data_IF_020054814933
#
_entry.id   IF_020054814933
#
_cell.length_a   1.000
_cell.length_b   1.000
_cell.length_c   1.000
_cell.angle_alpha   90.00
_cell.angle_beta   90.00
_cell.angle_gamma   90.00
#
_symmetry.space_group_name_H-M   'P 1'
#
loop_
_entity.id
_entity.type
_entity.pdbx_description
1 polymer ?
#
# COMPACT_ATOMS: atom_id res chain seq x y z
N UNK A 1 -0.33 -7.36 -15.27
CA UNK A 1 1.35 -7.21 -15.32
C UNK A 1 2.08 -7.84 -14.30
N UNK A 2 2.98 -9.19 -14.64
CA UNK A 2 3.97 -9.23 -13.65
C UNK A 2 4.41 -8.36 -13.21
N UNK A 3 4.43 -8.15 -11.65
CA UNK A 3 5.60 -7.88 -10.62
C UNK A 3 6.64 -7.82 -11.03
N UNK A 4 7.41 -6.78 -11.78
CA UNK A 4 8.83 -6.93 -11.26
C UNK A 4 9.79 -7.44 -9.78
N UNK A 5 9.99 -8.17 -10.20
CA UNK A 5 10.94 -9.38 -9.39
C UNK A 5 11.94 -8.38 -8.44
N UNK A 6 12.44 -7.26 -9.30
CA UNK A 6 13.56 -6.83 -9.16
C UNK A 6 13.63 -5.37 -8.25
N UNK A 7 12.59 -5.55 -7.56
CA UNK A 7 12.41 -4.27 -6.44
C UNK A 7 13.68 -4.55 -5.93
N UNK A 8 14.30 -3.20 -5.48
CA UNK A 8 15.18 -3.01 -4.45
C UNK A 8 14.94 -2.36 -3.33
N UNK A 9 15.41 -3.18 -2.24
CA UNK A 9 14.90 -2.12 -0.91
C UNK A 9 15.81 -0.91 -0.86
N UNK A 10 15.38 -0.12 0.51
CA UNK A 10 16.00 0.86 0.52
C UNK A 10 17.69 0.84 0.62
N UNK A 11 17.93 -0.35 1.78
CA UNK A 11 19.14 -1.13 2.31
C UNK A 11 19.75 -1.34 0.75
N UNK A 12 19.45 -1.46 -0.03
CA UNK A 12 20.13 -1.94 -1.74
C UNK A 12 20.35 -0.87 -2.23
N UNK A 13 19.64 -0.20 -2.22
CA UNK A 13 19.91 1.22 -2.95
C UNK A 13 20.93 2.38 -2.11
N UNK A 14 20.93 2.32 -0.74
CA UNK A 14 22.08 2.90 0.08
C UNK A 14 23.19 2.06 -0.33
N UNK A 15 23.07 1.01 -0.17
CA UNK A 15 24.42 -0.02 -0.39
C UNK A 15 25.08 0.35 -1.28
N UNK A 16 24.10 0.49 -2.59
CA UNK A 16 24.72 0.73 -4.65
C UNK A 16 24.93 2.25 -4.37
N UNK A 17 24.47 2.89 -4.00
CA UNK A 17 25.11 4.66 -3.99
C UNK A 17 26.71 4.47 -3.69
N UNK A 18 26.60 3.78 -1.64
CA UNK A 18 27.81 3.92 -1.55
C UNK A 18 28.86 3.25 -1.41
N UNK A 19 28.80 2.31 -1.99
CA UNK A 19 29.84 1.08 -2.81
C UNK A 19 30.34 1.74 -4.32
N UNK A 20 29.43 2.59 -5.32
CA UNK A 20 29.71 3.12 -6.33
C UNK A 20 30.29 4.75 -6.15
N UNK A 21 30.14 5.33 -4.82
CA UNK A 21 30.96 6.76 -4.49
C UNK A 21 32.27 6.20 -3.51
N UNK A 22 32.78 4.84 -3.40
CA UNK A 22 33.47 4.80 -2.46
C UNK A 22 33.64 4.77 -0.87
N UNK A 23 31.95 5.70 -0.86
CA UNK A 23 32.20 6.15 0.73
C UNK A 23 31.71 5.06 2.00
N UNK A 24 31.71 4.20 1.86
CA UNK A 24 30.86 2.68 2.46
C UNK A 24 31.97 1.56 2.69
N UNK A 25 32.19 0.96 3.37
CA UNK A 25 32.53 -0.36 3.40
C UNK A 25 31.60 -0.73 4.55
N UNK A 26 31.46 -1.93 4.23
CA UNK A 26 30.26 -3.35 5.24
C UNK A 26 30.78 -4.75 5.81
N UNK A 27 30.54 -5.25 6.84
CA UNK A 27 30.92 -6.06 7.50
C UNK A 27 30.07 -6.66 8.57
N UNK A 28 30.25 -7.73 8.96
CA UNK A 28 29.12 -8.78 9.86
C UNK A 28 30.16 -8.63 11.25
N UNK A 29 29.06 -8.26 12.27
CA UNK A 29 29.50 -8.38 13.48
C UNK A 29 30.19 -9.67 13.79
N UNK A 30 31.34 -10.11 14.29
CA UNK A 30 31.87 -11.52 14.38
C UNK A 30 32.53 -11.90 16.17
N UNK A 31 32.07 -10.74 17.02
CA UNK A 31 32.28 -11.01 18.39
C UNK A 31 31.27 -10.11 18.93
N UNK A 32 31.48 -10.59 20.54
CA UNK A 32 30.44 -10.23 21.20
C UNK A 32 30.31 -8.67 21.96
N UNK A 33 30.37 -7.31 21.50
CA UNK A 33 30.30 -6.10 22.12
C UNK A 33 29.55 -6.05 23.03
N UNK A 34 29.05 -4.80 23.36
CA UNK A 34 28.17 -3.97 23.84
C UNK A 34 26.95 -3.09 23.05
N UNK A 35 26.39 -2.63 23.88
CA UNK A 35 25.49 -1.99 22.94
C UNK A 35 26.23 -0.32 23.00
N UNK A 36 27.02 0.07 23.01
CA UNK A 36 27.85 1.09 22.87
C UNK A 36 29.30 0.67 22.23
N UNK A 37 29.92 -0.91 21.91
CA UNK A 37 30.37 -1.59 20.96
C UNK A 37 30.05 -2.24 19.94
N UNK A 38 30.81 -2.08 18.80
CA UNK A 38 30.96 -3.66 17.67
C UNK A 38 32.17 -3.75 17.58
N UNK A 39 32.69 -5.35 17.39
CA UNK A 39 33.62 -5.70 17.21
C UNK A 39 33.35 -6.84 16.03
N UNK A 40 34.57 -6.67 14.95
CA UNK A 40 34.63 -7.62 14.11
C UNK A 40 36.11 -7.28 13.14
N UNK A 41 36.64 -9.01 13.39
CA UNK A 41 38.09 -9.53 13.22
C UNK A 41 38.29 -9.48 12.10
N UNK A 42 37.35 -9.15 11.41
CA UNK A 42 37.21 -10.24 9.94
C UNK A 42 37.23 -8.57 8.75
N UNK A 43 36.64 -7.87 9.09
CA UNK A 43 36.42 -6.60 8.32
C UNK A 43 36.80 -5.40 8.32
N UNK A 44 37.30 -5.19 10.15
CA UNK A 44 37.61 -4.02 10.34
C UNK A 44 39.11 -4.18 10.37
N UNK A 45 39.85 -4.15 9.85
CA UNK A 45 41.06 -4.03 9.40
C UNK A 45 42.22 -2.90 9.04
N UNK A 46 41.56 -1.71 9.36
CA UNK A 46 42.31 -0.35 9.37
C UNK A 46 43.22 -0.02 10.17
N UNK A 47 43.47 0.59 10.69
CA UNK A 47 45.10 1.24 11.09
C UNK A 47 44.05 1.94 12.77
N UNK A 48 44.76 1.99 13.78
CA UNK A 48 44.20 2.71 14.90
C UNK A 48 43.79 4.16 14.38
N UNK A 49 42.50 4.21 14.96
CA UNK A 49 42.02 5.76 14.93
C UNK A 49 41.58 5.71 13.17
N UNK A 50 41.21 5.20 12.62
CA UNK A 50 40.90 5.36 11.23
C UNK A 50 39.58 5.35 10.59
N UNK A 51 38.70 4.71 11.58
CA UNK A 51 37.30 4.98 11.58
C UNK A 51 36.54 6.12 12.63
N UNK A 52 37.51 6.79 12.81
CA UNK A 52 37.00 7.50 14.04
C UNK A 52 36.02 9.20 13.13
N UNK A 53 35.08 9.26 13.65
CA UNK A 53 33.95 10.11 12.77
C UNK A 53 33.65 10.06 12.04
N UNK A 54 33.79 8.83 11.74
CA UNK A 54 32.70 7.95 11.00
C UNK A 54 30.78 7.65 11.38
N UNK A 55 30.13 7.29 10.50
CA UNK A 55 29.16 6.90 10.67
C UNK A 55 28.87 5.19 10.66
N UNK A 56 28.27 4.43 12.02
CA UNK A 56 27.86 3.21 11.31
C UNK A 56 26.40 2.99 11.61
N UNK A 57 25.43 2.22 10.53
CA UNK A 57 24.74 1.83 10.65
C UNK A 57 24.45 0.26 10.81
N UNK A 58 23.87 -0.40 11.93
CA UNK A 58 24.13 -1.70 12.18
C UNK A 58 21.73 -2.30 12.38
N UNK A 59 22.48 -3.42 11.05
CA UNK A 59 21.12 -3.73 11.29
C UNK A 59 20.66 -5.14 11.91
N UNK A 60 20.11 -5.11 13.05
CA UNK A 60 19.97 -6.06 13.66
C UNK A 60 18.65 -7.54 12.70
N UNK A 61 19.73 -8.30 12.96
CA UNK A 61 19.39 -9.32 12.17
C UNK A 61 17.68 -10.30 12.45
N UNK A 62 17.74 -9.93 13.99
CA UNK A 62 16.36 -10.42 14.86
C UNK A 62 15.17 -9.42 14.26
N UNK A 63 15.41 -8.41 14.53
CA UNK A 63 14.17 -7.37 14.04
C UNK A 63 13.94 -6.69 12.78
N UNK A 64 15.21 -6.55 11.98
CA UNK A 64 15.29 -5.88 10.88
C UNK A 64 15.38 -4.49 10.80
N UNK A 65 15.51 -3.68 12.09
CA UNK A 65 15.46 -2.53 12.46
C UNK A 65 17.09 -2.26 12.05
N UNK A 66 17.22 -1.02 11.73
CA UNK A 66 18.68 -0.10 11.05
C UNK A 66 18.64 0.87 12.32
N UNK A 67 19.98 0.73 13.31
CA UNK A 67 19.99 2.13 14.26
C UNK A 67 21.39 2.93 13.64
N UNK A 68 21.56 4.07 13.13
CA UNK A 68 23.07 5.11 13.12
C UNK A 68 23.52 5.85 14.41
N UNK A 69 24.92 5.33 14.61
CA UNK A 69 25.77 6.01 15.59
C UNK A 69 26.78 6.54 15.09
N UNK A 70 27.71 7.38 15.92
CA UNK A 70 28.68 8.07 15.45
C UNK A 70 29.83 7.62 16.08
N UNK A 71 31.13 6.56 15.27
CA UNK A 71 32.08 6.06 15.81
C UNK A 71 33.13 7.27 16.44
N UNK A 72 33.29 6.74 17.70
CA UNK A 72 34.19 7.92 18.48
C UNK A 72 35.85 7.79 18.14
N UNK A 73 35.65 6.16 18.15
CA UNK A 73 37.03 5.22 18.85
C UNK A 73 36.84 3.95 18.17
N UNK A 74 38.20 3.62 17.52
CA UNK A 74 38.52 2.40 16.95
C UNK A 74 39.93 2.48 17.04
N UNK A 75 39.54 0.71 18.30
CA UNK A 75 40.81 0.41 18.68
C UNK A 75 41.88 -0.95 17.67
N UNK A 76 42.41 -0.84 17.11
CA UNK A 76 43.02 -1.89 15.94
C UNK A 76 43.48 -3.13 16.74
N UNK A 77 43.63 -3.23 17.91
CA UNK A 77 44.58 -3.88 18.48
C UNK A 77 43.35 -4.73 19.14
N UNK A 78 42.05 -4.45 19.07
CA UNK A 78 40.84 -5.66 19.73
C UNK A 78 39.79 -5.51 18.51
N UNK A 79 39.82 -4.70 17.21
CA UNK A 79 39.05 -4.55 16.48
C UNK A 79 37.48 -4.29 16.74
N UNK A 80 37.85 -2.93 17.80
CA UNK A 80 36.28 -2.74 18.32
C UNK A 80 36.56 -1.02 17.92
N UNK A 81 35.16 -1.17 17.12
CA UNK A 81 34.52 0.45 17.33
C UNK A 81 33.67 0.62 18.46
N UNK A 82 34.03 1.88 19.19
CA UNK A 82 33.48 2.89 20.01
C UNK A 82 32.35 3.96 19.80
N UNK A 83 31.22 3.59 20.09
CA UNK A 83 29.74 4.42 19.53
C UNK A 83 29.94 5.81 20.44
N UNK A 84 29.72 6.73 20.03
CA UNK A 84 28.89 8.08 20.44
C UNK A 84 28.02 7.90 21.87
N UNK A 85 26.98 7.40 21.22
CA UNK A 85 25.40 6.63 22.23
C UNK A 85 25.25 5.46 21.98
N UNK A 86 24.74 4.74 22.60
CA UNK A 86 24.24 3.67 22.54
C UNK A 86 23.55 2.58 21.33
N UNK A 87 23.44 1.77 21.41
CA UNK A 87 21.81 1.48 20.77
C UNK A 87 21.01 0.76 21.67
N UNK A 88 20.07 0.48 20.90
CA UNK A 88 19.21 -0.08 21.48
C UNK A 88 19.16 -1.54 21.85
N UNK A 89 20.20 -2.01 21.03
CA UNK A 89 20.15 -3.62 21.13
C UNK A 89 21.92 -3.92 21.36
N UNK A 90 22.26 -4.77 21.48
CA UNK A 90 23.54 -5.34 21.90
C UNK A 90 23.83 -6.52 20.30
N UNK A 91 24.68 -5.64 19.67
CA UNK A 91 25.13 -6.49 18.62
C UNK A 91 25.66 -7.76 18.34
N UNK A 92 24.94 -8.74 17.85
CA UNK A 92 24.81 -9.96 18.10
C UNK A 92 25.98 -10.63 16.65
N UNK A 93 26.55 -11.88 16.63
CA UNK A 93 27.52 -12.53 15.27
C UNK A 93 26.93 -12.60 13.91
N UNK A 94 25.48 -12.45 13.82
CA UNK A 94 24.19 -12.24 12.74
C UNK A 94 24.46 -11.05 12.11
N UNK A 95 24.97 -9.80 12.76
CA UNK A 95 24.34 -8.83 12.63
C UNK A 95 24.84 -7.82 11.36
N UNK A 96 24.59 -7.15 10.86
CA UNK A 96 25.42 -6.50 9.51
C UNK A 96 25.21 -5.52 10.04
N UNK A 97 26.60 -4.50 9.31
CA UNK A 97 26.87 -3.20 9.95
C UNK A 97 27.18 -2.13 8.04
N UNK A 98 27.16 -1.21 8.00
CA UNK A 98 27.84 -0.31 7.23
C UNK A 98 28.09 0.81 7.56
N UNK A 99 29.74 0.87 7.74
CA UNK A 99 30.55 2.19 7.75
C UNK A 99 30.49 3.26 6.72
N UNK A 100 30.22 4.27 7.08
CA UNK A 100 29.85 5.43 5.87
C UNK A 100 31.14 6.71 6.33
N UNK A 101 31.72 7.14 5.80
CA UNK A 101 32.38 8.49 5.19
C UNK A 101 31.61 9.61 6.21
N UNK A 102 31.96 10.18 7.04
CA UNK A 102 31.53 10.99 7.69
C UNK A 102 31.01 12.48 6.38
N UNK A 103 31.40 12.71 5.41
CA UNK A 103 30.44 13.73 4.71
C UNK A 103 29.52 12.90 4.17
N UNK A 104 29.26 11.54 4.22
CA UNK A 104 27.77 10.65 3.82
C UNK A 104 27.22 10.11 4.79
N UNK A 105 26.68 10.56 5.70
CA UNK A 105 25.87 9.78 6.84
C UNK A 105 24.95 8.89 6.34
N UNK A 106 24.87 7.55 6.72
CA UNK A 106 23.18 6.74 5.89
C UNK A 106 22.19 7.42 6.06
N UNK A 107 21.67 8.77 7.09
CA UNK A 107 20.76 9.45 7.34
C UNK A 107 20.32 10.59 6.43
N UNK A 108 21.36 10.44 5.78
CA UNK A 108 21.64 11.82 4.78
C UNK A 108 21.75 10.93 3.09
N UNK A 109 21.69 9.96 3.18
CA UNK A 109 21.69 9.02 1.96
C UNK A 109 20.18 8.78 1.94
N UNK A 110 19.56 8.46 3.10
CA UNK A 110 18.51 7.58 3.04
C UNK A 110 17.19 8.91 3.00
N UNK A 111 17.36 10.22 3.45
CA UNK A 111 16.65 11.34 2.73
C UNK A 111 17.03 11.72 1.43
N UNK A 112 18.21 11.79 1.03
CA UNK A 112 18.29 11.68 -1.15
C UNK A 112 17.59 10.87 -1.29
N UNK A 113 17.50 9.56 -0.70
CA UNK A 113 16.81 8.25 -1.75
C UNK A 113 15.17 9.10 -1.34
N UNK A 114 14.74 9.44 -0.38
CA UNK A 114 13.19 9.78 -0.32
C UNK A 114 12.74 10.72 -0.87
N UNK A 115 13.76 11.92 -1.14
CA UNK A 115 13.19 13.26 -2.13
C UNK A 115 13.62 12.86 -3.50
N UNK A 116 14.38 11.33 -3.85
CA UNK A 116 14.38 11.18 -5.60
C UNK A 116 13.62 10.01 -5.88
N UNK A 117 12.54 9.23 -4.66
CA UNK A 117 11.54 8.66 -4.77
C UNK A 117 10.14 9.46 -5.00
N UNK A 118 10.19 10.92 -3.83
CA UNK A 118 8.82 11.86 -4.03
C UNK A 118 9.05 12.54 -5.30
N UNK A 119 10.10 13.03 -5.91
CA UNK A 119 9.95 13.58 -7.42
C UNK A 119 10.15 12.67 -8.15
N UNK A 120 10.21 11.50 -8.18
CA UNK A 120 9.97 10.19 -9.34
C UNK A 120 8.65 10.33 -9.36
N UNK A 121 8.05 9.90 -8.13
CA UNK A 121 6.54 9.59 -8.35
C UNK A 121 5.63 10.49 -8.79
N UNK A 122 5.99 11.87 -8.78
CA UNK A 122 5.65 12.86 -9.45
C UNK A 122 5.37 12.10 -11.35
N UNK A 123 6.67 11.61 -11.86
CA UNK A 123 6.52 11.47 -13.43
C UNK A 123 5.94 10.21 -13.35
N UNK A 124 6.39 9.09 -12.69
CA UNK A 124 5.94 7.52 -13.36
C UNK A 124 4.97 7.34 -12.30
N UNK A 125 3.37 8.21 -12.26
CA UNK A 125 2.60 7.87 -11.55
C UNK A 125 1.87 6.60 -12.53
N UNK A 126 1.76 5.91 -12.13
CA UNK A 126 0.79 4.02 -12.50
C UNK A 126 -0.66 4.90 -12.75
N UNK A 127 -1.25 5.09 -13.85
CA UNK A 127 -2.27 5.15 -14.16
C UNK A 127 -3.29 4.14 -13.45
N UNK A 128 -4.57 4.26 -12.34
CA UNK A 128 -4.75 3.52 -11.93
C UNK A 128 -5.92 4.19 -11.72
N UNK A 129 -7.34 2.79 -11.73
CA UNK A 129 -8.64 3.29 -12.14
C UNK A 129 -9.49 2.78 -10.66
N UNK A 130 -10.00 3.97 -10.04
CA UNK A 130 -10.77 3.73 -8.74
C UNK A 130 -12.13 3.45 -9.33
N UNK A 131 -12.96 2.77 -9.29
CA UNK A 131 -14.85 2.13 -9.60
C UNK A 131 -15.50 2.15 -8.40
N UNK A 132 -14.54 2.70 -6.57
CA UNK A 132 -15.39 2.39 -5.56
C UNK A 132 -16.48 3.97 -5.43
N UNK A 133 -15.98 4.57 -6.33
CA UNK A 133 -17.61 5.88 -6.26
C UNK A 133 -18.18 6.02 -6.08
N UNK A 134 -19.70 5.73 -5.41
CA UNK A 134 -20.79 5.58 -6.12
C UNK A 134 -21.10 7.17 -5.88
N UNK A 135 -21.96 7.64 -7.12
CA UNK A 135 -22.57 9.07 -6.93
C UNK A 135 -23.81 8.64 -6.24
N UNK A 136 -24.02 9.45 -5.42
CA UNK A 136 -25.63 10.03 -4.86
C UNK A 136 -26.18 11.67 -4.78
N UNK A 137 -27.61 11.72 -5.40
CA UNK A 137 -27.75 12.96 -5.69
C UNK A 137 -27.58 14.00 -4.84
N UNK A 138 -28.02 13.49 -3.87
CA UNK A 138 -27.50 14.76 -2.74
C UNK A 138 -26.10 15.01 -2.52
N UNK A 139 -25.14 14.07 -2.90
CA UNK A 139 -23.35 14.45 -2.50
C UNK A 139 -22.75 15.15 -3.37
N UNK A 140 -22.54 16.14 -3.03
CA UNK A 140 -21.42 17.10 -3.44
C UNK A 140 -20.25 17.03 -3.37
N UNK A 141 -19.85 16.28 -2.54
CA UNK A 141 -18.18 16.09 -1.84
C UNK A 141 -17.74 15.01 -1.84
N UNK A 142 -16.96 14.06 -2.56
CA UNK A 142 -16.32 12.74 -1.76
C UNK A 142 -15.02 12.83 -1.41
N UNK A 143 -15.05 11.43 -0.51
CA UNK A 143 -13.16 11.51 -0.25
C UNK A 143 -12.58 10.88 -1.21
N UNK A 144 -11.49 11.58 -1.85
CA UNK A 144 -10.71 10.41 -2.54
C UNK A 144 -9.71 9.69 -1.98
N UNK A 145 -9.66 8.50 -2.17
CA UNK A 145 -8.86 7.29 -1.30
C UNK A 145 -7.10 7.71 -1.46
N UNK A 146 -6.26 7.41 -0.43
CA UNK A 146 -5.19 8.01 -0.23
C UNK A 146 -4.32 7.71 -0.84
N UNK A 147 -4.46 6.61 -1.43
CA UNK A 147 -3.60 6.00 -2.26
C UNK A 147 -3.53 6.77 -4.22
N UNK A 148 -4.33 7.92 -4.20
CA UNK A 148 -4.76 8.44 -5.22
C UNK A 148 -3.61 10.28 -5.17
N UNK A 149 -2.89 9.93 -5.73
CA UNK A 149 -1.86 11.34 -5.53
C UNK A 149 -1.85 12.56 -6.40
N UNK A 150 -2.73 11.68 -7.58
CA UNK A 150 -3.14 13.13 -9.27
C UNK A 150 -4.29 12.29 -9.55
N UNK A 151 -5.24 13.65 -9.70
CA UNK A 151 -6.45 13.03 -10.13
C UNK A 151 -6.36 13.67 -11.93
N UNK A 152 -6.56 12.52 -12.76
CA UNK A 152 -6.20 12.87 -14.00
C UNK A 152 -7.82 13.06 -14.57
N UNK A 153 -8.86 12.48 -14.10
CA UNK A 153 -9.99 12.41 -14.96
C UNK A 153 -10.62 11.97 -13.75
N UNK A 154 -12.12 12.65 -13.69
CA UNK A 154 -12.79 11.86 -13.49
C UNK A 154 -14.52 12.02 -14.34
N UNK A 155 -14.43 10.17 -14.64
CA UNK A 155 -15.38 10.07 -15.55
C UNK A 155 -16.97 9.22 -14.57
N UNK A 156 -17.48 10.45 -14.84
CA UNK A 156 -18.99 9.91 -14.39
C UNK A 156 -19.85 9.08 -15.30
N UNK A 157 -19.64 7.55 -15.16
CA UNK A 157 -20.35 6.88 -15.27
C UNK A 157 -21.94 7.42 -15.11
N UNK A 158 -22.77 7.68 -16.20
CA UNK A 158 -23.81 7.87 -16.16
C UNK A 158 -24.27 6.13 -16.61
N UNK A 159 -24.35 5.59 -15.14
CA UNK A 159 -25.19 4.66 -15.56
C UNK A 159 -26.84 4.46 -16.19
N UNK A 160 -26.35 4.72 -17.36
CA UNK A 160 -27.67 4.43 -18.09
C UNK A 160 -28.26 3.26 -17.56
N UNK A 161 -29.19 3.18 -16.76
CA UNK A 161 -29.68 1.93 -15.97
C UNK A 161 -30.33 2.10 -17.58
N UNK A 162 -29.96 1.29 -18.31
CA UNK A 162 -31.12 0.70 -19.51
C UNK A 162 -32.30 0.39 -18.28
N UNK A 163 -33.92 0.61 -18.83
CA UNK A 163 -34.59 0.38 -18.07
C UNK A 163 -35.18 -1.15 -18.26
N UNK A 164 -34.09 -2.00 -17.89
CA UNK A 164 -34.30 -3.43 -17.99
C UNK A 164 -35.59 -4.36 -17.60
N UNK A 165 -36.36 -3.45 -16.65
CA UNK A 165 -37.63 -3.29 -16.06
C UNK A 165 -38.55 -2.31 -15.48
N UNK A 166 -39.31 -1.93 -16.26
CA UNK A 166 -40.18 -0.72 -16.26
C UNK A 166 -41.61 -1.06 -15.08
N UNK A 167 -40.59 -0.85 -13.30
CA UNK A 167 -41.71 -0.94 -12.57
C UNK A 167 -42.61 -0.20 -12.37
N UNK A 168 -42.61 0.96 -13.61
CA UNK A 168 -43.92 1.75 -13.33
C UNK A 168 -44.83 1.62 -14.03
N UNK A 169 -45.11 0.53 -15.12
CA UNK A 169 -46.20 -0.32 -15.98
C UNK A 169 -46.10 -1.60 -15.52
N UNK A 170 -47.64 -1.71 -14.50
CA UNK A 170 -47.70 -2.76 -13.92
C UNK A 170 -48.56 -3.90 -15.03
N UNK A 171 -48.91 -3.27 -15.68
CA UNK A 171 -49.61 -4.39 -17.42
C UNK A 171 -48.36 -5.16 -17.69
N UNK A 172 -46.78 -4.69 -17.65
CA UNK A 172 -45.74 -6.00 -17.92
C UNK A 172 -45.61 -7.04 -17.11
N UNK A 173 -46.39 -6.83 -15.51
CA UNK A 173 -45.74 -7.64 -14.77
C UNK A 173 -47.31 -8.80 -14.72
N UNK A 174 -46.88 -10.36 -14.25
CA UNK A 174 -47.43 -10.80 -13.98
C UNK A 174 -47.71 -11.70 -12.33
N UNK A 175 -48.80 -11.69 -11.66
CA UNK A 175 -48.58 -11.87 -10.76
C UNK A 175 -48.30 -13.52 -10.55
N UNK A 176 -47.53 -13.60 -9.26
CA UNK A 176 -47.31 -15.17 -9.23
C UNK A 176 -48.91 -15.54 -8.03
N UNK A 177 -48.75 -17.19 -7.73
CA UNK A 177 -49.18 -17.68 -7.21
C UNK A 177 -49.99 -16.86 -5.53
N UNK A 178 -50.83 -16.29 -5.20
CA UNK A 178 -50.97 -15.87 -4.08
C UNK A 178 -50.70 -14.16 -3.77
N UNK A 179 -50.17 -13.52 -5.02
CA UNK A 179 -49.73 -12.23 -4.99
C UNK A 179 -50.61 -11.03 -5.99
N UNK A 180 -50.57 -9.63 -5.32
CA UNK A 180 -50.75 -8.93 -6.37
C UNK A 180 -50.09 -8.19 -6.59
N UNK A 181 -50.14 -7.37 -7.54
CA UNK A 181 -49.11 -6.77 -8.15
C UNK A 181 -49.85 -5.58 -8.33
N UNK A 182 -49.53 -4.44 -8.25
CA UNK A 182 -50.00 -2.82 -8.11
C UNK A 182 -48.52 -2.05 -8.11
N UNK A 183 -49.38 -0.62 -8.80
CA UNK A 183 -48.40 0.36 -8.79
C UNK A 183 -48.27 1.62 -7.69
N UNK A 184 -46.99 1.16 -6.75
CA UNK A 184 -47.04 2.03 -6.01
C UNK A 184 -46.16 3.76 -6.32
N UNK A 185 -47.17 5.08 -6.42
CA UNK A 185 -46.72 6.08 -6.83
C UNK A 185 -46.07 7.37 -6.07
N UNK A 186 -46.49 6.64 -4.17
CA UNK A 186 -45.76 7.43 -3.25
C UNK A 186 -43.85 7.13 -2.94
N UNK A 187 -43.76 5.80 -3.35
CA UNK A 187 -42.18 5.51 -2.99
C UNK A 187 -41.47 4.85 -3.98
N UNK A 188 -40.93 5.51 -4.88
CA UNK A 188 -40.17 5.32 -5.93
C UNK A 188 -38.83 6.26 -6.13
N UNK A 189 -37.85 5.17 -6.44
CA UNK A 189 -36.41 5.85 -6.67
C UNK A 189 -36.34 6.46 -8.45
N UNK A 190 -37.03 5.54 -9.47
CA UNK A 190 -36.42 5.84 -10.68
C UNK A 190 -38.05 5.27 -11.26
N UNK A 191 -38.87 6.51 -12.67
CA UNK A 191 -39.61 5.90 -13.56
C UNK A 191 -41.14 6.75 -12.83
N UNK A 192 -41.43 7.26 -11.34
CA UNK A 192 -42.54 7.64 -11.20
C UNK A 192 -43.38 6.57 -10.32
N UNK A 193 -42.69 5.84 -10.38
CA UNK A 193 -44.17 5.11 -9.47
C UNK A 193 -42.65 3.31 -9.23
N UNK A 194 -43.05 2.92 -8.54
CA UNK A 194 -42.36 1.38 -8.21
C UNK A 194 -43.49 0.05 -8.05
N UNK A 195 -43.19 -1.03 -7.86
CA UNK A 195 -44.52 -1.96 -8.21
C UNK A 195 -44.21 -2.82 -6.62
N UNK A 196 -45.22 -2.97 -6.25
CA UNK A 196 -45.87 -3.43 -5.35
C UNK A 196 -46.51 -4.36 -5.45
N UNK A 197 -45.34 -5.62 -4.32
CA UNK A 197 -46.11 -6.66 -4.30
C UNK A 197 -46.89 -7.27 -3.17
N UNK A 198 -47.68 -7.62 -3.26
CA UNK A 198 -48.82 -7.92 -1.87
C UNK A 198 -48.81 -9.55 -1.69
N UNK A 199 -48.62 -10.17 -0.77
CA UNK A 199 -48.61 -11.46 -0.49
C UNK A 199 -50.08 -11.27 0.26
N UNK A 200 -51.17 -12.27 -0.42
CA UNK A 200 -52.69 -12.79 0.34
C UNK A 200 -52.07 -13.99 0.82
N UNK A 201 -51.37 -14.56 0.84
CA UNK A 201 -50.84 -15.47 1.93
C UNK A 201 -50.36 -15.57 3.24
N UNK A 202 -49.89 -15.80 4.29
CA UNK A 202 -49.67 -15.71 5.38
C UNK A 202 -48.34 -16.53 5.53
N UNK A 203 -48.02 -17.77 4.67
CA UNK A 203 -46.82 -18.55 3.85
C UNK A 203 -47.16 -18.94 2.63
N UNK A 204 -46.03 -18.57 2.06
CA UNK A 204 -45.33 -18.53 0.99
C UNK A 204 -44.04 -19.30 1.25
N UNK A 205 -44.27 -20.78 0.34
CA UNK A 205 -42.65 -21.49 0.16
C UNK A 205 -41.40 -20.68 -0.22
N UNK A 206 -40.62 -21.05 0.45
CA UNK A 206 -39.26 -20.98 -0.11
C UNK A 206 -39.22 -20.86 -1.96
N UNK A 207 -38.48 -20.43 -2.90
CA UNK A 207 -38.68 -20.18 -4.25
C UNK A 207 -39.88 -20.22 -4.92
N UNK A 208 -41.11 -19.88 -4.11
CA UNK A 208 -41.90 -19.28 -5.10
C UNK A 208 -41.95 -18.07 -5.68
N UNK A 209 -42.56 -17.91 -7.10
CA UNK A 209 -41.97 -17.19 -7.69
C UNK A 209 -43.63 -16.00 -7.51
N UNK A 210 -42.93 -14.80 -7.06
CA UNK A 210 -44.11 -13.90 -6.42
C UNK A 210 -44.30 -13.08 -7.49
N UNK A 211 -43.68 -13.05 -8.61
CA UNK A 211 -44.50 -11.74 -9.71
C UNK A 211 -42.91 -12.09 -11.07
N UNK A 212 -43.19 -12.04 -12.18
CA UNK A 212 -42.51 -12.29 -13.39
C UNK A 212 -42.97 -11.13 -14.32
N UNK A 213 -42.09 -11.30 -15.22
CA UNK A 213 -42.05 -10.42 -17.02
C UNK A 213 -41.52 -10.99 -17.26
N UNK A 214 -42.33 -11.47 -18.70
CA UNK A 214 -41.42 -11.59 -19.75
C UNK A 214 -41.37 -10.79 -20.58
N UNK A 215 -39.92 -11.21 -21.42
CA UNK A 215 -39.16 -10.11 -22.09
C UNK A 215 -39.06 -10.76 -23.75
N UNK A 216 -39.73 -9.81 -24.45
CA UNK A 216 -40.05 -9.95 -25.47
C UNK A 216 -38.54 -9.94 -26.59
N UNK A 217 -37.53 -9.90 -26.02
CA UNK A 217 -36.08 -10.05 -26.28
C UNK A 217 -35.28 -10.80 -25.92
N UNK A 218 -34.27 -11.13 -25.95
CA UNK A 218 -32.90 -11.41 -25.07
C UNK A 218 -32.48 -10.34 -24.35
N UNK A 219 -32.57 -10.42 -23.05
CA UNK A 219 -31.46 -9.39 -22.53
C UNK A 219 -30.06 -9.32 -22.62
N UNK A 220 -29.14 -8.94 -23.07
CA UNK A 220 -28.28 -8.63 -22.99
C UNK A 220 -27.41 -7.87 -21.72
N UNK A 221 -26.84 -9.18 -21.07
CA UNK A 221 -26.09 -9.03 -19.56
C UNK A 221 -24.63 -8.41 -19.80
N UNK A 222 -23.69 -9.22 -20.81
CA UNK A 222 -22.26 -8.97 -20.73
C UNK A 222 -21.97 -7.60 -20.51
N UNK A 223 -22.33 -6.46 -20.30
CA UNK A 223 -21.74 -5.36 -19.97
C UNK A 223 -22.53 -4.73 -19.00
N UNK A 224 -22.89 -5.62 -18.01
CA UNK A 224 -23.88 -4.56 -16.82
C UNK A 224 -22.38 -5.36 -15.39
#
# INVERSE_FOLDING_TARGET
>A
MPINTNAKTRIQIRQAIGNMTGAMATGTVNGTGSTSQVIDSNGLTGGDDEYNGSFIAISDAGTADSEYRRITDYTSSSTTLSLQTALSFTPTTSDTYEIWDERMPPERVNNIINDAIEEASITFLVPDQDESLFGSDKQRAYTIPSNIKLLKNVKVRNKVTSKLLNAANTNDWTAGTYTTVSKDSKDYRQGGASLNLLNASASIADSTVIAYKNLSSTLDISNM
#
